data_IF_658319140193
#
_entry.id   IF_658319140193
#
_cell.length_a   1.000
_cell.length_b   1.000
_cell.length_c   1.000
_cell.angle_alpha   90.00
_cell.angle_beta   90.00
_cell.angle_gamma   90.00
#
_symmetry.space_group_name_H-M   'P 1'
#
loop_
_entity.id
_entity.type
_entity.pdbx_description
1 polymer ?
#
# COMPACT_ATOMS: atom_id res chain seq x y z
N UNK A 1 32.74 40.67 12.32
CA UNK A 1 31.18 40.02 12.56
C UNK A 1 31.15 39.33 13.41
N UNK A 2 30.26 39.13 13.96
CA UNK A 2 29.73 37.81 14.80
C UNK A 2 28.85 36.91 13.67
N UNK A 3 29.31 35.44 13.83
CA UNK A 3 28.48 34.22 12.62
C UNK A 3 27.17 34.70 13.26
N UNK A 4 26.26 35.26 12.70
CA UNK A 4 24.31 34.94 12.83
C UNK A 4 24.49 33.43 12.93
N UNK A 5 24.29 33.17 13.86
CA UNK A 5 23.81 31.28 13.98
C UNK A 5 22.54 31.17 13.87
N UNK A 6 21.93 31.21 12.36
CA UNK A 6 20.70 30.52 11.82
C UNK A 6 20.59 29.46 12.61
N UNK A 7 19.71 28.89 13.47
CA UNK A 7 19.48 27.73 13.12
C UNK A 7 18.41 27.34 11.91
N UNK A 8 18.68 26.51 10.86
CA UNK A 8 17.65 25.73 10.23
C UNK A 8 17.49 25.02 10.99
N UNK A 9 15.93 24.89 10.44
CA UNK A 9 15.09 23.28 11.24
C UNK A 9 14.32 22.94 9.95
N UNK A 10 14.80 21.37 8.99
CA UNK A 10 13.80 21.20 8.62
C UNK A 10 13.73 19.79 8.67
N UNK A 11 12.60 19.28 9.30
CA UNK A 11 11.69 18.26 9.15
C UNK A 11 11.20 17.88 8.14
N UNK A 12 11.66 16.87 6.76
CA UNK A 12 10.71 16.34 6.37
C UNK A 12 9.26 16.21 6.98
N UNK A 13 8.25 16.84 6.48
CA UNK A 13 7.10 16.79 7.28
C UNK A 13 6.52 15.20 6.76
N UNK A 14 6.37 14.39 7.61
CA UNK A 14 5.76 13.08 7.49
C UNK A 14 4.57 13.35 7.39
N UNK A 15 3.75 12.39 6.12
CA UNK A 15 2.16 12.44 5.66
C UNK A 15 1.60 12.90 7.33
N UNK A 16 1.87 12.52 8.28
CA UNK A 16 0.83 12.94 9.31
C UNK A 16 1.81 14.24 10.31
N UNK A 17 1.11 15.51 9.42
CA UNK A 17 0.78 16.43 10.65
C UNK A 17 0.47 18.08 9.54
N UNK A 18 -1.16 18.30 9.28
CA UNK A 18 -1.55 19.49 9.49
C UNK A 18 -2.80 19.71 10.13
N UNK A 19 -3.13 19.91 11.75
CA UNK A 19 -3.91 20.67 11.73
C UNK A 19 -4.87 22.05 10.65
N UNK A 20 -5.98 21.85 10.80
CA UNK A 20 -7.03 22.57 10.18
C UNK A 20 -7.25 24.06 10.33
N UNK A 21 -6.59 24.54 9.23
CA UNK A 21 -6.60 25.84 9.32
C UNK A 21 -7.95 26.59 8.51
N UNK A 22 -8.74 27.15 9.13
CA UNK A 22 -10.31 27.19 8.58
C UNK A 22 -10.01 28.82 7.61
N UNK A 23 -10.05 28.89 6.20
CA UNK A 23 -9.97 30.41 5.33
C UNK A 23 -11.24 30.05 4.57
N UNK A 24 -12.53 31.22 5.35
CA UNK A 24 -13.50 31.87 4.72
C UNK A 24 -13.37 32.34 3.50
N UNK A 25 -14.13 31.81 2.51
CA UNK A 25 -14.16 32.32 1.41
C UNK A 25 -15.99 32.82 0.88
N UNK A 26 -16.83 33.96 1.12
CA UNK A 26 -17.43 34.20 0.90
C UNK A 26 -17.96 34.18 -1.05
N UNK A 27 -19.48 33.79 -0.88
CA UNK A 27 -19.95 34.31 -2.83
C UNK A 27 -21.57 34.82 -2.29
N UNK A 28 -21.45 36.16 -3.56
CA UNK A 28 -22.39 36.79 -3.00
C UNK A 28 -23.75 36.08 -4.06
N UNK A 29 -25.42 36.52 -3.55
CA UNK A 29 -25.98 36.99 -4.48
C UNK A 29 -27.62 36.32 -4.86
N UNK A 30 -28.57 37.23 -3.92
CA UNK A 30 -30.00 37.25 -4.35
C UNK A 30 -31.07 36.08 -3.71
N UNK A 31 -32.22 36.53 -4.15
CA UNK A 31 -33.25 37.18 -2.47
C UNK A 31 -34.57 36.18 -2.40
N UNK A 32 -34.67 36.83 -1.16
CA UNK A 32 -36.47 37.37 -0.83
C UNK A 32 -37.17 36.29 -0.86
N UNK A 33 -37.49 35.96 0.74
CA UNK A 33 -38.92 36.68 1.55
C UNK A 33 -39.16 36.26 2.82
N UNK A 34 -38.92 36.86 3.99
CA UNK A 34 -39.85 37.03 5.01
C UNK A 34 -40.24 35.66 6.21
N UNK A 35 -40.25 36.14 7.57
CA UNK A 35 -40.85 35.38 8.26
C UNK A 35 -40.16 35.97 9.92
N UNK A 36 -40.75 36.96 10.37
CA UNK A 36 -40.14 37.23 11.81
C UNK A 36 -40.24 36.57 12.83
N UNK A 37 -39.50 36.57 13.89
CA UNK A 37 -39.45 36.72 15.19
C UNK A 37 -38.56 37.19 16.07
N UNK A 38 -38.29 37.87 17.21
CA UNK A 38 -37.48 38.23 17.43
C UNK A 38 -37.15 37.20 19.00
N UNK A 39 -36.40 37.67 19.66
CA UNK A 39 -36.22 37.84 20.82
C UNK A 39 -34.15 37.94 21.29
N UNK A 40 -33.49 39.03 21.74
CA UNK A 40 -32.11 38.99 22.00
C UNK A 40 -31.74 38.54 23.27
N UNK A 41 -30.79 39.04 23.82
CA UNK A 41 -29.64 39.17 24.90
C UNK A 41 -28.02 39.42 24.80
N UNK A 42 -27.63 39.92 24.50
CA UNK A 42 -26.85 40.11 25.41
C UNK A 42 -24.93 39.84 26.12
N UNK A 43 -24.41 39.79 24.52
CA UNK A 43 -22.88 40.06 25.40
C UNK A 43 -22.07 40.08 26.25
N UNK A 44 -21.95 39.35 27.06
CA UNK A 44 -20.61 40.03 28.19
C UNK A 44 -19.30 39.56 28.23
N UNK A 45 -17.95 40.18 28.60
CA UNK A 45 -17.39 39.90 28.20
C UNK A 45 -16.21 38.86 29.33
N UNK A 46 -15.42 37.96 29.05
CA UNK A 46 -13.98 37.37 29.57
C UNK A 46 -13.70 37.95 31.16
N UNK A 47 -12.96 36.54 31.93
CA UNK A 47 -11.57 35.80 31.20
C UNK A 47 -11.45 34.73 31.54
N UNK A 48 -9.65 34.20 31.08
CA UNK A 48 -8.99 32.91 31.20
C UNK A 48 -9.16 32.65 32.44
N UNK A 49 -9.14 31.18 32.92
CA UNK A 49 -8.10 30.79 33.64
C UNK A 49 -7.96 29.08 32.80
N UNK A 50 -6.41 28.88 33.58
CA UNK A 50 -6.14 27.18 33.10
C UNK A 50 -6.56 26.03 34.64
N UNK A 51 -6.93 25.43 34.00
CA UNK A 51 -7.04 23.76 34.83
C UNK A 51 -6.37 22.65 34.35
N UNK A 52 -5.30 22.30 35.05
CA UNK A 52 -4.76 20.75 35.17
C UNK A 52 -6.08 19.71 35.60
N UNK A 53 -6.68 19.09 35.15
CA UNK A 53 -7.18 17.59 35.48
C UNK A 53 -6.49 16.70 35.14
N UNK A 54 -5.66 15.73 36.14
CA UNK A 54 -5.24 14.48 35.55
C UNK A 54 -6.87 14.11 36.51
N UNK A 55 -7.07 12.61 35.37
CA UNK A 55 -8.40 11.64 36.02
C UNK A 55 -7.83 10.49 35.26
N UNK A 56 -7.00 9.59 36.31
CA UNK A 56 -7.53 8.43 36.65
C UNK A 56 -8.65 7.90 36.98
N UNK A 57 -9.29 6.88 36.41
CA UNK A 57 -10.17 6.37 37.04
C UNK A 57 -10.07 4.37 36.70
N UNK A 58 -9.88 3.75 37.38
CA UNK A 58 -10.43 2.71 37.33
C UNK A 58 -10.98 1.68 36.65
N UNK A 59 -9.99 0.52 35.90
CA UNK A 59 -10.41 -0.95 35.78
C UNK A 59 -11.12 -1.61 36.42
N UNK A 60 -12.44 -2.21 35.53
CA UNK A 60 -13.44 -3.13 36.67
C UNK A 60 -13.29 -4.03 35.10
N UNK A 61 -12.61 -5.37 35.52
CA UNK A 61 -12.62 -6.52 34.75
C UNK A 61 -14.07 -7.28 34.87
N UNK A 62 -14.20 -7.98 33.14
CA UNK A 62 -15.16 -8.80 32.95
C UNK A 62 -14.23 -10.01 32.17
N UNK A 63 -13.96 -11.12 32.89
CA UNK A 63 -13.25 -12.47 32.16
C UNK A 63 -14.36 -13.03 31.52
N UNK A 64 -14.15 -12.72 30.18
CA UNK A 64 -15.29 -14.00 29.39
C UNK A 64 -14.46 -14.02 28.03
N UNK A 65 -14.27 -15.23 27.75
CA UNK A 65 -13.74 -15.68 25.92
C UNK A 65 -12.43 -14.57 24.89
N UNK A 66 -11.12 -15.44 25.59
CA UNK A 66 -10.17 -14.67 24.81
C UNK A 66 -10.32 -15.54 23.15
N UNK A 67 -10.12 -14.73 22.12
CA UNK A 67 -10.27 -15.35 20.68
C UNK A 67 -8.30 -15.23 21.26
N UNK A 68 -7.80 -16.72 20.25
CA UNK A 68 -6.76 -17.06 20.21
C UNK A 68 -5.79 -15.20 19.39
N UNK A 69 -4.90 -15.63 19.90
CA UNK A 69 -4.09 -14.68 18.94
C UNK A 69 -3.62 -15.22 17.53
N UNK A 70 -3.57 -14.48 16.58
CA UNK A 70 -3.74 -14.71 14.95
C UNK A 70 -2.80 -15.80 14.46
N UNK A 71 -3.00 -17.36 14.23
CA UNK A 71 -2.54 -17.79 13.72
C UNK A 71 -2.62 -17.00 12.09
N UNK A 72 -1.37 -16.82 11.85
CA UNK A 72 -1.22 -16.52 10.23
C UNK A 72 -1.16 -17.58 9.87
N UNK A 73 -1.84 -17.36 8.22
CA UNK A 73 -1.77 -18.74 7.78
C UNK A 73 -0.27 -18.77 7.34
N UNK A 74 -0.05 -19.98 6.69
CA UNK A 74 0.94 -20.39 6.25
C UNK A 74 1.38 -19.23 4.50
N UNK A 75 1.99 -18.44 4.70
CA UNK A 75 2.38 -17.76 3.43
C UNK A 75 2.32 -18.44 2.43
N UNK A 76 1.94 -18.53 0.88
CA UNK A 76 2.47 -19.00 0.07
C UNK A 76 3.60 -18.88 -0.60
N UNK A 77 4.33 -19.65 -0.82
CA UNK A 77 6.05 -20.01 -0.87
C UNK A 77 6.12 -19.06 -2.42
N UNK A 78 7.04 -18.33 -2.48
CA UNK A 78 7.44 -17.64 -3.69
C UNK A 78 7.26 -18.26 -4.70
N UNK A 79 7.04 -17.81 -6.31
CA UNK A 79 6.85 -18.79 -6.95
C UNK A 79 8.17 -19.21 -7.85
N UNK A 80 8.66 -20.40 -7.78
CA UNK A 80 9.87 -20.79 -8.16
C UNK A 80 10.12 -21.19 -9.81
N UNK A 81 11.28 -20.61 -10.41
CA UNK A 81 10.99 -21.11 -11.81
C UNK A 81 11.27 -22.10 -12.25
N UNK A 82 10.34 -22.63 -13.11
CA UNK A 82 9.61 -23.73 -13.63
C UNK A 82 10.81 -24.37 -14.17
N UNK A 83 11.33 -25.58 -13.93
CA UNK A 83 12.34 -26.32 -14.28
C UNK A 83 12.06 -26.81 -15.94
N UNK A 84 12.52 -25.72 -17.24
CA UNK A 84 12.44 -26.14 -18.37
C UNK A 84 13.09 -27.41 -18.55
N UNK A 85 11.54 -28.53 -19.25
CA UNK A 85 12.09 -29.49 -19.37
C UNK A 85 12.79 -29.29 -21.17
N UNK A 86 13.45 -29.48 -21.32
CA UNK A 86 14.57 -29.20 -22.42
C UNK A 86 14.16 -30.69 -23.55
N UNK A 87 13.93 -30.14 -24.87
CA UNK A 87 13.80 -31.61 -25.59
C UNK A 87 15.24 -31.67 -26.38
N UNK A 88 15.67 -32.30 -26.32
CA UNK A 88 17.67 -32.60 -27.09
C UNK A 88 17.18 -31.46 -28.89
N UNK A 89 17.99 -31.34 -29.13
CA UNK A 89 18.85 -31.22 -30.21
C UNK A 89 19.94 -30.37 -30.31
N UNK A 90 21.10 -30.67 -30.87
CA UNK A 90 22.68 -30.59 -31.19
C UNK A 90 23.31 -29.30 -31.42
N UNK A 91 24.53 -29.38 -31.24
CA UNK A 91 25.29 -27.91 -31.29
C UNK A 91 26.05 -27.30 -31.92
N UNK A 92 26.07 -25.91 -32.17
CA UNK A 92 27.42 -25.52 -33.04
C UNK A 92 27.67 -23.72 -32.38
N UNK A 93 28.55 -23.65 -31.51
CA UNK A 93 29.55 -22.63 -31.62
C UNK A 93 29.28 -20.88 -31.76
N UNK A 94 29.30 -19.94 -30.69
CA UNK A 94 30.26 -19.49 -30.72
C UNK A 94 30.24 -18.17 -29.40
N UNK A 95 30.70 -18.02 -28.95
CA UNK A 95 30.96 -17.36 -27.29
C UNK A 95 30.86 -15.77 -27.20
N UNK A 96 30.89 -15.81 -25.76
CA UNK A 96 31.01 -14.49 -25.05
C UNK A 96 29.87 -14.20 -24.25
N UNK A 97 29.68 -15.24 -23.00
CA UNK A 97 29.49 -15.24 -21.60
C UNK A 97 30.54 -14.92 -20.56
N UNK A 98 30.55 -13.73 -19.78
CA UNK A 98 31.40 -14.11 -18.92
C UNK A 98 30.51 -14.51 -17.90
N UNK A 99 31.47 -15.48 -16.80
CA UNK A 99 30.87 -16.79 -16.10
C UNK A 99 30.17 -16.01 -15.08
N UNK A 100 29.23 -17.06 -14.51
CA UNK A 100 28.75 -16.97 -13.11
C UNK A 100 29.77 -16.91 -12.16
N UNK A 101 29.45 -16.43 -10.67
CA UNK A 101 29.97 -16.95 -9.22
C UNK A 101 31.18 -16.70 -9.10
N UNK A 102 31.22 -15.71 -8.17
CA UNK A 102 31.83 -15.97 -6.69
C UNK A 102 32.91 -14.99 -6.28
N UNK A 103 32.39 -14.46 -4.85
CA UNK A 103 32.95 -13.56 -3.93
C UNK A 103 32.58 -12.41 -3.79
N UNK A 104 32.47 -12.13 -2.30
CA UNK A 104 31.67 -11.32 -1.23
C UNK A 104 32.27 -9.56 -1.59
N UNK A 105 33.46 -10.05 -2.42
CA UNK A 105 34.25 -7.91 -3.04
C UNK A 105 33.73 -8.07 -4.79
N UNK A 106 32.84 -8.38 -4.85
CA UNK A 106 31.90 -8.52 -6.39
C UNK A 106 30.53 -7.71 -5.69
N UNK A 107 30.31 -8.36 -4.37
CA UNK A 107 28.93 -7.68 -3.76
C UNK A 107 28.60 -6.45 -3.47
N UNK A 108 29.90 -5.83 -2.88
CA UNK A 108 30.14 -4.82 -2.61
C UNK A 108 30.36 -3.36 -3.52
N UNK A 109 31.34 -3.98 -4.42
CA UNK A 109 31.06 -3.18 -6.03
C UNK A 109 29.91 -3.02 -7.07
N UNK A 110 28.40 -3.97 -6.99
CA UNK A 110 27.93 -4.11 -7.28
C UNK A 110 26.16 -3.69 -6.61
N UNK A 111 26.62 -3.68 -5.41
CA UNK A 111 25.63 -2.46 -4.08
C UNK A 111 26.18 -0.91 -4.15
N UNK A 112 27.55 -1.17 -4.63
CA UNK A 112 28.07 0.58 -4.54
C UNK A 112 27.75 0.62 -6.44
N UNK A 113 27.61 0.08 -7.40
CA UNK A 113 26.78 0.53 -8.49
C UNK A 113 25.72 0.88 -8.37
N UNK A 114 24.83 -0.07 -7.63
CA UNK A 114 23.14 -0.28 -7.66
C UNK A 114 22.82 1.39 -7.08
N UNK A 115 23.43 1.11 -5.46
CA UNK A 115 23.72 2.08 -4.79
C UNK A 115 24.19 3.88 -5.87
N UNK A 116 24.88 3.84 -6.43
CA UNK A 116 25.26 4.88 -7.26
C UNK A 116 24.04 4.94 -8.83
N UNK A 117 23.54 4.20 -8.87
CA UNK A 117 22.54 3.93 -9.98
C UNK A 117 21.42 4.33 -9.57
N UNK A 118 21.00 4.38 -8.09
CA UNK A 118 19.92 4.96 -7.36
C UNK A 118 19.63 6.45 -7.21
N UNK A 119 20.92 6.73 -6.95
CA UNK A 119 21.37 8.02 -6.43
C UNK A 119 21.38 9.29 -7.44
N UNK A 120 21.01 8.92 -8.94
CA UNK A 120 20.82 10.00 -9.97
C UNK A 120 19.59 9.48 -10.69
N UNK A 121 18.70 8.29 -10.79
CA UNK A 121 17.78 8.08 -11.32
C UNK A 121 16.36 7.99 -10.42
N UNK A 122 16.12 8.70 -9.72
CA UNK A 122 15.17 8.72 -8.76
C UNK A 122 14.09 10.12 -9.30
N UNK A 123 12.64 9.82 -10.00
CA UNK A 123 12.11 10.69 -10.30
C UNK A 123 12.14 12.18 -9.48
N UNK A 124 12.19 12.38 -8.03
CA UNK A 124 12.79 13.18 -6.74
C UNK A 124 13.60 14.30 -6.84
N UNK A 125 14.74 13.74 -7.59
CA UNK A 125 15.75 13.81 -7.73
C UNK A 125 16.40 14.50 -9.19
N UNK A 126 15.34 14.47 -10.00
CA UNK A 126 15.31 14.66 -11.20
C UNK A 126 14.44 16.21 -11.53
N UNK A 127 13.54 16.57 -10.35
CA UNK A 127 12.61 17.40 -10.00
C UNK A 127 13.35 18.85 -9.76
N UNK A 128 14.77 18.27 -9.16
CA UNK A 128 15.54 19.32 -8.13
C UNK A 128 16.68 20.38 -9.40
N UNK A 129 16.59 21.34 -8.91
CA UNK A 129 17.73 22.28 -10.13
C UNK A 129 19.23 21.74 -9.82
N UNK A 130 19.86 22.16 -10.66
CA UNK A 130 20.98 21.88 -10.70
C UNK A 130 21.40 21.88 -9.71
N UNK A 131 21.67 23.14 -8.51
CA UNK A 131 22.42 23.24 -7.62
C UNK A 131 21.78 22.26 -6.11
N UNK A 132 20.21 22.40 -6.35
CA UNK A 132 20.10 21.30 -5.27
C UNK A 132 20.12 19.69 -5.75
N UNK A 133 20.60 19.22 -6.99
CA UNK A 133 21.01 18.02 -7.26
C UNK A 133 21.85 17.84 -6.67
N UNK A 134 23.15 19.00 -7.03
CA UNK A 134 24.47 18.68 -5.96
C UNK A 134 24.16 18.85 -4.98
N UNK A 135 23.13 19.32 -4.08
CA UNK A 135 23.05 19.38 -2.58
C UNK A 135 22.78 17.92 -2.27
N UNK A 136 21.93 17.96 -3.20
CA UNK A 136 21.07 16.06 -2.95
C UNK A 136 22.52 14.97 -2.86
N UNK A 137 22.98 15.06 -3.73
CA UNK A 137 24.22 13.90 -4.13
C UNK A 137 25.08 13.87 -2.84
N UNK A 138 25.62 14.90 -2.15
CA UNK A 138 26.49 15.61 -1.11
C UNK A 138 25.75 15.14 0.10
N UNK A 139 24.70 15.33 0.60
CA UNK A 139 23.88 14.81 1.60
C UNK A 139 23.64 13.60 1.44
N UNK A 140 23.20 12.99 0.20
CA UNK A 140 23.13 11.35 -0.13
C UNK A 140 23.83 10.32 0.44
N UNK A 141 25.58 11.03 -0.02
CA UNK A 141 26.36 9.79 0.39
C UNK A 141 27.24 10.51 1.86
N UNK A 142 26.73 11.59 2.29
CA UNK A 142 26.64 11.31 3.92
C UNK A 142 25.91 10.44 4.51
N UNK A 143 24.41 10.34 4.01
CA UNK A 143 23.81 9.06 4.51
C UNK A 143 24.00 8.23 4.54
N UNK A 144 24.83 7.67 3.59
CA UNK A 144 25.43 6.58 3.02
C UNK A 144 26.56 5.65 3.95
N UNK A 145 27.43 7.21 4.02
CA UNK A 145 28.31 7.08 5.29
C UNK A 145 28.31 6.97 6.47
N UNK A 146 26.88 7.23 7.21
CA UNK A 146 26.65 7.72 8.25
C UNK A 146 27.49 8.43 8.98
N UNK A 147 28.14 9.41 8.02
CA UNK A 147 28.43 11.09 8.73
C UNK A 147 27.20 12.05 9.03
N UNK A 148 27.11 12.14 10.21
CA UNK A 148 25.97 12.85 10.52
C UNK A 148 26.24 14.18 10.37
N UNK A 149 27.17 14.64 10.17
CA UNK A 149 27.53 16.42 10.55
C UNK A 149 28.28 16.44 8.13
N UNK A 150 27.39 17.04 7.61
CA UNK A 150 27.68 17.56 6.23
C UNK A 150 28.14 18.61 5.99
N UNK A 151 28.63 19.22 4.98
CA UNK A 151 28.78 20.79 4.45
C UNK A 151 28.69 20.49 3.07
N UNK A 152 27.45 21.86 2.55
CA UNK A 152 26.98 21.80 1.37
C UNK A 152 27.55 22.61 0.97
N UNK A 153 27.96 22.99 -0.33
CA UNK A 153 28.12 24.65 -1.08
C UNK A 153 26.75 25.33 -1.00
N UNK A 154 26.84 26.86 -0.71
CA UNK A 154 25.33 27.23 -1.20
C UNK A 154 24.55 27.51 0.22
N UNK A 155 23.62 28.63 0.31
CA UNK A 155 22.87 28.76 0.99
C UNK A 155 21.97 28.26 1.67
N UNK A 156 21.71 26.92 1.73
CA UNK A 156 20.29 26.39 1.47
C UNK A 156 19.19 26.86 2.21
N UNK A 157 18.19 27.47 2.39
CA UNK A 157 16.74 28.04 2.95
C UNK A 157 16.13 26.48 3.33
N UNK A 158 15.14 26.73 4.34
CA UNK A 158 14.54 25.83 4.80
C UNK A 158 13.19 25.29 3.50
N UNK A 159 13.13 25.50 2.80
CA UNK A 159 12.37 25.17 1.63
C UNK A 159 12.59 24.66 0.66
N UNK A 160 14.47 24.51 0.59
CA UNK A 160 15.19 24.19 -0.50
C UNK A 160 15.77 22.86 0.18
N UNK A 161 16.19 23.31 1.31
CA UNK A 161 16.76 21.89 1.92
C UNK A 161 15.42 20.92 2.09
N UNK A 162 14.12 21.30 2.67
CA UNK A 162 12.84 20.04 2.57
C UNK A 162 12.92 19.39 1.41
N UNK A 163 13.19 20.49 0.38
CA UNK A 163 12.57 19.65 -1.11
C UNK A 163 13.83 18.47 -0.96
N UNK A 164 15.22 19.16 -1.05
CA UNK A 164 15.91 17.95 -1.03
C UNK A 164 16.07 16.80 -0.53
N UNK A 165 15.74 17.35 1.09
CA UNK A 165 15.77 15.86 2.14
C UNK A 165 14.61 14.88 1.69
N UNK A 166 13.29 15.37 1.24
CA UNK A 166 12.21 14.62 0.82
C UNK A 166 12.62 13.76 -0.52
N UNK A 167 13.08 14.55 -1.29
CA UNK A 167 13.67 13.91 -2.57
C UNK A 167 14.55 12.47 -2.35
N UNK A 168 15.66 12.81 -0.88
CA UNK A 168 16.02 11.60 -0.56
C UNK A 168 15.51 10.41 0.13
N UNK A 169 14.05 11.36 0.41
CA UNK A 169 13.55 10.03 1.26
C UNK A 169 12.41 9.37 0.76
N UNK A 170 12.35 10.21 -0.47
CA UNK A 170 11.29 9.41 -1.52
C UNK A 170 11.95 8.48 -2.46
N UNK A 171 13.09 8.57 -3.17
CA UNK A 171 14.07 7.74 -3.90
C UNK A 171 14.81 7.09 -3.30
N UNK A 172 15.17 6.72 -2.11
CA UNK A 172 16.33 6.24 -1.49
C UNK A 172 15.62 5.31 -0.45
N UNK A 173 14.43 4.62 -0.98
CA UNK A 173 13.94 3.72 0.27
C UNK A 173 15.12 2.60 1.02
N UNK A 174 16.38 2.70 0.83
CA UNK A 174 17.54 1.55 1.03
C UNK A 174 18.02 2.49 1.95
N UNK A 175 18.24 3.80 2.45
CA UNK A 175 18.57 4.20 3.35
C UNK A 175 17.86 4.58 4.78
N UNK A 176 17.08 3.70 4.80
CA UNK A 176 15.95 3.32 6.27
C UNK A 176 16.73 4.34 7.14
N UNK A 177 17.56 4.40 7.67
CA UNK A 177 18.00 5.08 9.14
C UNK A 177 18.36 6.04 9.05
N UNK A 178 18.23 7.19 8.11
CA UNK A 178 17.37 8.65 7.66
C UNK A 178 16.24 9.24 8.66
N UNK A 179 16.20 9.72 8.85
CA UNK A 179 14.71 10.55 9.50
C UNK A 179 14.21 11.06 8.74
N UNK A 180 15.04 11.89 7.55
CA UNK A 180 13.78 12.87 6.70
C UNK A 180 14.35 13.93 7.62
N UNK A 181 15.11 13.75 8.60
CA UNK A 181 15.34 15.75 9.28
C UNK A 181 16.74 15.68 9.20
N UNK A 182 16.72 17.14 9.28
CA UNK A 182 17.87 17.86 9.77
C UNK A 182 18.34 19.46 10.19
N UNK A 183 19.00 19.60 11.06
CA UNK A 183 19.24 20.65 11.62
C UNK A 183 20.69 21.56 10.92
N UNK A 184 20.57 22.77 10.69
CA UNK A 184 21.60 23.08 9.78
C UNK A 184 21.68 24.71 10.61
N UNK A 185 22.96 25.27 9.88
CA UNK A 185 23.29 26.42 9.96
C UNK A 185 24.02 27.22 8.38
N UNK A 186 23.77 28.25 7.80
CA UNK A 186 24.42 29.01 6.82
C UNK A 186 25.49 30.04 7.52
N UNK A 187 26.57 30.10 7.10
CA UNK A 187 28.04 30.81 7.08
C UNK A 187 28.78 30.92 6.11
N UNK A 188 29.27 32.12 5.73
CA UNK A 188 30.35 31.98 4.27
C UNK A 188 29.93 31.34 3.00
N UNK A 189 28.23 31.15 2.83
CA UNK A 189 27.66 30.84 1.22
C UNK A 189 28.19 29.27 1.31
N UNK A 190 27.85 28.40 2.48
CA UNK A 190 27.98 27.02 2.93
C UNK A 190 27.10 27.02 3.98
N UNK A 191 26.18 25.66 3.68
CA UNK A 191 25.26 25.16 5.22
C UNK A 191 25.93 24.10 5.50
N UNK A 192 26.14 24.10 6.72
CA UNK A 192 26.36 22.79 7.45
C UNK A 192 25.12 22.47 8.34
N UNK A 193 25.07 20.55 8.17
CA UNK A 193 23.86 20.52 8.56
C UNK A 193 24.12 19.29 9.06
N UNK A 194 23.29 18.94 10.35
CA UNK A 194 23.65 18.01 11.37
C UNK A 194 21.74 16.94 11.23
N UNK A 195 22.49 15.76 10.19
CA UNK A 195 21.73 14.53 9.92
C UNK A 195 20.99 14.05 10.73
N UNK A 196 20.00 13.67 10.83
CA UNK A 196 19.02 12.96 12.01
C UNK A 196 18.98 11.55 11.55
N UNK A 197 19.55 10.63 12.52
CA UNK A 197 19.13 9.13 12.40
C UNK A 197 18.56 8.10 13.23
N UNK A 198 17.74 7.48 12.84
CA UNK A 198 17.36 6.44 13.67
C UNK A 198 17.88 5.40 14.65
N UNK A 199 18.98 5.28 13.58
CA UNK A 199 19.85 3.69 14.06
C UNK A 199 20.82 3.91 14.41
N UNK A 200 21.61 3.50 15.36
CA UNK A 200 22.97 3.42 15.86
C UNK A 200 24.16 2.91 15.02
N UNK A 201 24.97 3.75 15.14
CA UNK A 201 25.93 3.24 13.95
C UNK A 201 26.91 2.12 14.10
N UNK A 202 26.54 1.37 15.31
CA UNK A 202 27.25 0.39 15.92
C UNK A 202 26.65 -0.79 15.42
N UNK A 203 25.44 -0.68 14.98
CA UNK A 203 24.01 -1.74 14.49
C UNK A 203 23.85 -1.51 12.88
N UNK A 204 24.27 -0.43 12.40
CA UNK A 204 23.57 -0.20 10.82
C UNK A 204 23.76 -1.23 10.18
N UNK A 205 25.32 -1.52 10.09
CA UNK A 205 26.31 -2.57 9.08
C UNK A 205 25.45 -4.06 9.32
N UNK A 206 24.50 -4.48 10.36
CA UNK A 206 24.33 -5.51 10.78
C UNK A 206 22.75 -5.45 10.08
N UNK A 207 21.83 -4.21 10.27
CA UNK A 207 20.80 -3.89 10.05
C UNK A 207 20.60 -3.89 8.35
N UNK A 208 21.59 -3.13 8.10
CA UNK A 208 21.72 -2.81 6.28
C UNK A 208 22.04 -4.27 5.41
N UNK A 209 22.79 -5.54 6.19
CA UNK A 209 22.94 -6.84 6.02
C UNK A 209 21.52 -7.56 5.40
N UNK A 210 20.86 -7.25 7.02
CA UNK A 210 19.61 -8.01 6.96
C UNK A 210 18.56 -7.36 6.20
N UNK A 211 18.34 -6.33 5.97
CA UNK A 211 17.73 -5.81 4.70
C UNK A 211 18.03 -6.28 3.45
N UNK A 212 19.39 -6.29 3.42
CA UNK A 212 20.01 -6.68 1.58
C UNK A 212 19.52 -8.44 1.48
N UNK A 213 19.63 -9.09 2.89
CA UNK A 213 19.20 -10.67 2.62
C UNK A 213 17.15 -10.72 2.82
N UNK A 214 16.93 -10.02 3.06
CA UNK A 214 15.06 -9.94 3.21
C UNK A 214 14.83 -9.63 1.71
N UNK A 215 15.32 -8.61 1.12
CA UNK A 215 15.09 -7.91 -0.48
C UNK A 215 15.33 -9.20 -1.29
N UNK A 216 16.68 -10.00 -1.05
CA UNK A 216 17.53 -11.14 -1.67
C UNK A 216 16.28 -11.83 -1.68
N UNK A 217 15.94 -12.62 -0.48
CA UNK A 217 14.86 -13.51 -0.41
C UNK A 217 13.63 -13.38 -1.14
N UNK A 218 13.42 -12.15 -1.21
CA UNK A 218 12.35 -11.54 -2.50
C UNK A 218 12.18 -11.99 -3.41
N UNK A 219 13.42 -11.45 -4.20
CA UNK A 219 14.23 -10.94 -5.81
C UNK A 219 14.60 -12.13 -6.34
N UNK A 220 15.80 -12.88 -5.57
CA UNK A 220 15.86 -14.06 -6.20
C UNK A 220 15.25 -15.44 -6.71
N UNK A 221 13.65 -15.78 -6.40
CA UNK A 221 12.96 -16.54 -6.94
C UNK A 221 11.97 -16.02 -8.54
N UNK A 222 11.94 -14.85 -7.75
CA UNK A 222 11.30 -14.11 -8.73
C UNK A 222 11.79 -13.62 -10.17
N UNK A 223 13.09 -13.92 -10.35
CA UNK A 223 14.45 -13.74 -11.38
C UNK A 223 13.55 -14.51 -12.64
N UNK A 224 13.36 -14.51 -14.01
CA UNK A 224 13.10 -14.95 -15.06
C UNK A 224 11.78 -14.53 -14.87
N UNK A 225 10.77 -14.34 -14.55
CA UNK A 225 9.35 -14.01 -14.64
C UNK A 225 9.42 -12.19 -15.32
N UNK A 226 7.66 -12.96 -15.90
CA UNK A 226 7.47 -11.33 -16.60
C UNK A 226 7.99 -10.30 -15.48
N UNK A 227 7.78 -9.49 -15.92
CA UNK A 227 7.38 -7.50 -14.82
C UNK A 227 6.59 -7.43 -14.31
N UNK A 228 5.28 -8.14 -14.82
CA UNK A 228 3.84 -8.24 -14.13
C UNK A 228 3.80 -9.03 -13.21
N UNK A 229 4.71 -10.23 -13.44
CA UNK A 229 4.71 -11.61 -12.72
C UNK A 229 5.54 -11.59 -11.41
N UNK A 230 6.67 -10.90 -11.68
CA UNK A 230 7.44 -10.59 -10.73
C UNK A 230 6.81 -9.26 -9.72
N UNK A 231 6.25 -8.24 -10.11
CA UNK A 231 5.34 -7.01 -9.52
C UNK A 231 4.31 -7.69 -8.30
N UNK A 232 3.37 -8.64 -9.53
CA UNK A 232 2.20 -9.49 -8.43
C UNK A 232 3.05 -10.36 -7.19
N UNK A 233 3.98 -11.24 -7.72
CA UNK A 233 4.82 -11.88 -6.73
C UNK A 233 5.29 -11.24 -5.37
N UNK A 234 5.72 -9.61 -5.69
CA UNK A 234 6.53 -8.87 -4.80
C UNK A 234 5.38 -8.75 -3.74
N UNK A 235 4.01 -7.88 -4.56
CA UNK A 235 3.12 -7.40 -3.77
C UNK A 235 2.37 -8.28 -2.69
N UNK A 236 2.16 -9.87 -3.45
CA UNK A 236 1.53 -10.74 -2.91
C UNK A 236 2.34 -11.27 -1.25
N UNK A 237 3.61 -10.98 -1.86
CA UNK A 237 4.31 -11.44 -0.59
C UNK A 237 4.18 -10.27 0.35
N UNK A 238 4.47 -9.15 0.62
CA UNK A 238 4.44 -7.86 1.09
C UNK A 238 3.20 -7.97 2.03
N UNK A 239 2.20 -7.86 1.48
CA UNK A 239 1.10 -8.28 2.06
C UNK A 239 0.28 -9.24 2.94
N UNK A 240 1.01 -10.29 2.51
CA UNK A 240 1.19 -11.66 3.73
C UNK A 240 2.09 -11.29 4.78
N UNK A 241 3.15 -10.49 5.22
CA UNK A 241 3.96 -10.85 5.71
C UNK A 241 4.68 -9.49 6.54
N UNK A 242 3.93 -8.59 5.79
CA UNK A 242 4.09 -7.35 7.16
C UNK A 242 3.00 -7.10 7.66
N UNK A 243 2.62 -7.13 9.31
CA UNK A 243 1.03 -6.39 9.39
C UNK A 243 1.64 -5.03 9.75
N UNK A 244 -0.12 -4.76 9.40
CA UNK A 244 -0.54 -3.35 9.54
C UNK A 244 -0.12 -2.91 10.96
N UNK A 245 0.44 -1.98 11.53
CA UNK A 245 0.68 -1.18 12.91
C UNK A 245 0.49 0.57 12.68
N UNK A 246 -1.09 0.82 13.09
CA UNK A 246 -1.17 2.49 13.12
C UNK A 246 -0.50 3.02 14.48
N UNK A 247 -0.47 1.76 15.39
CA UNK A 247 0.39 2.36 16.62
C UNK A 247 1.70 2.17 16.23
N UNK A 248 2.58 1.64 15.82
CA UNK A 248 4.10 1.44 15.65
C UNK A 248 4.77 2.41 16.20
N UNK A 249 5.81 2.63 16.08
CA UNK A 249 7.29 3.63 16.69
C UNK A 249 6.93 4.49 15.97
N UNK A 250 6.91 5.69 16.10
CA UNK A 250 6.97 7.23 15.18
C UNK A 250 8.02 7.06 13.83
N UNK A 251 8.94 6.64 14.13
CA UNK A 251 10.03 5.80 12.96
C UNK A 251 9.61 4.45 12.24
N UNK A 252 8.90 3.54 12.90
CA UNK A 252 8.50 2.43 12.14
C UNK A 252 7.77 2.35 10.56
N UNK A 253 8.26 3.28 9.89
CA UNK A 253 7.91 3.16 8.68
C UNK A 253 8.54 3.11 7.45
N UNK A 254 9.72 2.55 7.34
CA UNK A 254 10.89 2.24 6.58
C UNK A 254 10.84 0.68 5.58
N UNK A 255 11.45 0.48 4.79
CA UNK A 255 11.36 -0.71 3.91
C UNK A 255 12.19 -1.74 4.69
N UNK A 256 12.73 -1.34 6.07
CA UNK A 256 13.29 -2.09 6.75
C UNK A 256 12.17 -2.79 7.95
N UNK A 257 11.37 -1.99 8.53
CA UNK A 257 10.03 -1.82 9.06
C UNK A 257 9.57 -3.06 9.13
N UNK A 258 9.59 -2.97 7.64
CA UNK A 258 8.20 -3.85 6.84
C UNK A 258 9.13 -5.12 6.26
N UNK A 259 10.41 -5.23 5.64
CA UNK A 259 10.50 -6.53 5.39
C UNK A 259 11.53 -7.21 6.21
N UNK A 260 12.15 -6.71 6.97
CA UNK A 260 12.37 -7.47 8.47
C UNK A 260 11.68 -7.61 9.47
N UNK A 261 11.29 -6.72 9.97
CA UNK A 261 10.59 -6.55 11.40
C UNK A 261 8.75 -6.92 11.00
N UNK A 262 8.72 -7.27 10.14
CA UNK A 262 7.13 -7.69 9.34
C UNK A 262 5.84 -6.66 9.93
N UNK A 263 6.34 -5.34 10.43
CA UNK A 263 5.06 -4.84 10.59
C UNK A 263 5.73 -3.38 10.22
N UNK A 264 4.52 -2.53 9.54
CA UNK A 264 4.82 -0.95 9.14
C UNK A 264 3.54 -0.38 9.08
N UNK A 265 3.41 1.00 8.86
CA UNK A 265 2.26 1.80 8.04
C UNK A 265 2.10 1.74 6.82
N UNK A 266 1.41 2.53 5.78
CA UNK A 266 1.45 2.85 4.81
C UNK A 266 2.45 2.98 4.10
N UNK A 267 3.41 4.07 4.70
CA UNK A 267 4.99 4.57 4.26
C UNK A 267 5.76 3.81 4.12
N UNK A 268 5.56 2.28 4.70
CA UNK A 268 6.94 1.56 5.01
C UNK A 268 6.34 0.16 4.12
N UNK A 269 5.19 -0.10 3.97
CA UNK A 269 4.44 -0.63 2.54
C UNK A 269 5.06 -0.69 1.43
N UNK A 270 4.79 0.98 1.13
CA UNK A 270 5.36 1.57 0.33
C UNK A 270 6.57 1.68 -0.26
N UNK A 271 7.24 1.85 0.66
CA UNK A 271 9.01 1.97 0.63
C UNK A 271 9.35 0.59 0.20
N UNK A 272 8.71 -0.82 1.44
CA UNK A 272 9.09 -1.77 0.62
C UNK A 272 8.95 -2.96 -0.39
N UNK A 273 7.54 -2.23 -0.97
CA UNK A 273 7.67 -2.46 -2.03
C UNK A 273 8.30 -1.71 -3.28
N UNK A 274 8.41 -0.30 -3.18
CA UNK A 274 9.76 0.19 -4.02
C UNK A 274 10.67 -0.53 -3.69
N UNK A 275 11.29 -0.71 -3.09
CA UNK A 275 12.55 -1.46 -3.16
C UNK A 275 13.26 -2.52 -3.52
N UNK A 276 11.89 -3.44 -3.45
CA UNK A 276 11.68 -4.78 -4.28
C UNK A 276 11.70 -4.49 -5.68
N UNK A 277 11.29 -3.38 -6.10
CA UNK A 277 10.87 -3.25 -7.88
C UNK A 277 12.41 -2.64 -8.26
N UNK A 278 12.76 -1.73 -7.56
CA UNK A 278 13.71 -1.08 -7.73
C UNK A 278 15.02 -2.26 -8.09
N UNK A 279 15.04 -3.45 -6.95
CA UNK A 279 15.98 -4.35 -7.35
C UNK A 279 15.57 -5.61 -8.23
N UNK A 280 14.58 -5.26 -8.96
CA UNK A 280 13.96 -6.49 -9.44
C UNK A 280 14.21 -5.43 -11.00
N UNK A 281 14.44 -4.46 -11.60
CA UNK A 281 14.67 -3.54 -12.13
C UNK A 281 13.32 -2.91 -13.06
N UNK A 282 12.22 -2.79 -11.98
CA UNK A 282 10.92 -2.43 -12.55
C UNK A 282 10.72 -0.96 -12.18
N UNK A 283 10.34 -0.10 -13.02
CA UNK A 283 10.73 1.21 -12.32
C UNK A 283 9.15 1.66 -11.63
N UNK A 284 9.58 2.18 -9.95
CA UNK A 284 8.56 2.46 -9.04
C UNK A 284 9.35 3.44 -8.31
N UNK A 285 7.59 4.36 -8.15
CA UNK A 285 7.91 5.76 -7.63
C UNK A 285 7.35 5.25 -5.80
N UNK A 286 7.92 6.02 -5.14
CA UNK A 286 6.76 6.52 -3.80
C UNK A 286 5.94 7.34 -4.18
N UNK A 287 4.88 7.37 -3.68
CA UNK A 287 3.92 8.46 -3.61
C UNK A 287 3.31 9.15 -2.17
N UNK A 288 3.78 10.37 -1.81
CA UNK A 288 2.54 10.78 -1.16
C UNK A 288 1.61 11.60 -0.94
N UNK A 289 0.76 11.09 -0.38
CA UNK A 289 -0.83 12.26 -0.70
C UNK A 289 -1.73 11.59 0.44
N UNK A 290 -3.23 11.51 -0.18
CA UNK A 290 -4.02 11.64 1.02
C UNK A 290 -5.01 9.81 0.83
N UNK A 291 -5.71 9.93 1.38
CA UNK A 291 -6.67 8.75 1.28
C UNK A 291 -8.25 8.80 1.98
N UNK A 292 -9.03 8.02 1.50
CA UNK A 292 -10.41 8.24 2.09
C UNK A 292 -10.85 6.86 1.97
N UNK A 293 -11.72 6.24 3.14
CA UNK A 293 -13.12 5.38 3.05
C UNK A 293 -12.41 3.80 4.04
N UNK A 294 -11.07 3.87 4.54
CA UNK A 294 -10.90 2.61 5.40
C UNK A 294 -11.79 2.77 6.55
N UNK A 295 -12.18 1.68 7.11
CA UNK A 295 -12.63 1.13 8.28
C UNK A 295 -12.09 1.84 9.58
N UNK A 296 -10.86 1.91 9.41
CA UNK A 296 -10.67 2.95 10.76
C UNK A 296 -10.68 4.65 10.87
N UNK A 297 -10.81 4.61 9.38
CA UNK A 297 -11.09 6.49 9.84
C UNK A 297 -12.14 6.44 9.86
N UNK A 298 -12.41 7.82 10.25
CA UNK A 298 -13.82 8.89 10.34
C UNK A 298 -14.86 8.78 9.04
N UNK A 299 -15.64 8.27 8.41
CA UNK A 299 -16.04 7.73 6.86
C UNK A 299 -16.58 9.20 6.61
N UNK A 300 -15.58 9.48 5.44
CA UNK A 300 -15.10 10.26 4.19
C UNK A 300 -14.13 11.77 4.42
N UNK A 301 -13.78 11.10 5.90
CA UNK A 301 -11.99 12.01 6.01
C UNK A 301 -11.03 11.50 5.56
N UNK A 302 -10.24 12.23 4.35
CA UNK A 302 -8.94 12.21 3.75
C UNK A 302 -8.19 12.25 5.09
N UNK A 303 -6.95 11.09 5.35
CA UNK A 303 -5.74 11.44 5.80
C UNK A 303 -4.72 10.89 5.12
N UNK A 304 -3.38 11.42 5.66
CA UNK A 304 -2.46 11.14 5.09
C UNK A 304 -2.19 10.03 4.61
N UNK A 305 -1.50 9.18 3.68
CA UNK A 305 -1.41 7.98 3.07
C UNK A 305 -0.08 7.98 2.03
N UNK A 306 0.22 7.19 1.77
CA UNK A 306 1.02 6.68 1.18
C UNK A 306 0.90 5.56 0.13
N UNK A 307 1.16 5.27 -1.09
CA UNK A 307 1.69 4.66 -2.01
C UNK A 307 2.38 4.27 -3.42
N UNK A 308 2.06 3.72 -4.09
CA UNK A 308 3.17 3.63 -5.33
C UNK A 308 2.60 4.19 -7.01
N UNK A 309 3.13 4.70 -7.57
CA UNK A 309 3.42 4.38 -8.76
C UNK A 309 4.63 3.46 -9.54
N UNK A 310 4.10 2.40 -10.91
CA UNK A 310 4.93 1.16 -10.91
C UNK A 310 4.67 1.29 -12.72
N UNK A 311 5.87 1.50 -13.89
CA UNK A 311 5.86 0.92 -15.05
C UNK A 311 5.88 -0.59 -15.52
N UNK A 312 4.48 -1.08 -16.52
CA UNK A 312 4.69 -1.92 -16.78
C UNK A 312 4.82 -2.06 -18.22
N UNK A 313 5.40 -2.07 -19.42
CA UNK A 313 4.94 -2.44 -20.64
C UNK A 313 5.33 -1.02 -21.01
N UNK A 314 5.61 -0.17 -20.74
CA UNK A 314 5.46 1.33 -20.67
C UNK A 314 4.50 2.10 -20.71
N UNK A 315 3.35 1.82 -19.71
CA UNK A 315 2.22 1.87 -19.14
C UNK A 315 2.17 2.32 -17.47
N UNK A 316 1.77 3.39 -16.47
CA UNK A 316 2.16 3.37 -15.85
C UNK A 316 0.97 3.18 -14.56
N UNK A 317 1.10 2.90 -13.53
CA UNK A 317 -0.15 2.27 -12.87
C UNK A 317 -0.08 2.63 -11.09
N UNK A 318 -1.12 3.01 -10.46
CA UNK A 318 -1.14 3.28 -9.14
C UNK A 318 -1.27 1.92 -8.69
N UNK A 319 -0.51 1.33 -7.32
CA UNK A 319 -0.69 0.42 -6.90
C UNK A 319 -0.11 0.84 -5.16
N UNK A 320 -1.77 0.33 -3.84
CA UNK A 320 -1.26 0.44 -2.89
C UNK A 320 -1.53 -0.98 -2.49
N UNK A 321 -0.20 -1.63 -1.85
CA UNK A 321 -0.11 -3.09 -1.29
C UNK A 321 -0.74 -2.98 0.27
N UNK A 322 -0.90 -1.62 1.06
CA UNK A 322 -1.61 -1.53 1.95
C UNK A 322 -3.22 -1.57 2.21
N UNK A 323 -3.57 -1.36 0.87
CA UNK A 323 -5.07 -1.40 0.98
C UNK A 323 -5.69 -2.78 0.30
N UNK A 324 -4.81 -3.57 -0.32
CA UNK A 324 -4.80 -4.87 -1.01
C UNK A 324 -3.98 -5.98 0.42
N UNK A 325 -3.45 -5.66 1.31
CA UNK A 325 -3.29 -6.14 2.77
C UNK A 325 -4.94 -5.83 3.52
N UNK A 326 -5.71 -6.74 3.28
CA UNK A 326 -7.84 -6.68 3.56
C UNK A 326 -7.72 -7.67 4.13
N UNK A 327 -8.53 -8.16 4.78
CA UNK A 327 -9.30 -9.51 5.26
C UNK A 327 -10.43 -9.81 4.22
N UNK A 328 -10.68 -10.64 3.75
CA UNK A 328 -11.57 -11.33 2.89
C UNK A 328 -12.47 -12.03 3.64
N UNK A 329 -13.86 -11.65 4.51
CA UNK A 329 -14.30 -12.20 5.11
C UNK A 329 -13.81 -13.32 6.37
N UNK A 330 -13.33 -11.89 6.90
CA UNK A 330 -12.82 -11.74 8.49
C UNK A 330 -11.50 -12.54 8.37
N UNK A 331 -10.89 -13.04 7.56
CA UNK A 331 -9.53 -13.98 7.07
C UNK A 331 -8.62 -13.14 6.51
N UNK A 332 -7.22 -13.14 6.76
CA UNK A 332 -6.07 -12.49 6.27
C UNK A 332 -6.05 -12.80 4.92
N UNK A 333 -6.29 -12.17 3.98
CA UNK A 333 -6.32 -12.30 2.12
C UNK A 333 -5.59 -11.37 1.69
N UNK A 334 -5.35 -11.19 0.51
CA UNK A 334 -4.63 -10.51 -0.84
C UNK A 334 -5.71 -9.53 -1.25
N UNK A 335 -5.87 -9.03 -1.31
CA UNK A 335 -6.82 -8.20 -2.82
C UNK A 335 -6.68 -7.52 -3.34
N UNK A 336 -7.11 -7.22 -4.49
CA UNK A 336 -6.69 -7.01 -5.94
C UNK A 336 -7.53 -5.24 -6.16
N UNK A 337 -8.22 -4.51 -5.16
CA UNK A 337 -8.80 -3.69 -5.35
C UNK A 337 -7.88 -1.95 -5.49
N UNK A 338 -6.96 -2.02 -5.17
CA UNK A 338 -5.98 -1.23 -5.17
C UNK A 338 -4.47 -1.47 -5.80
N UNK A 339 -4.10 -2.50 -7.09
CA UNK A 339 -3.06 -3.24 -7.28
C UNK A 339 -3.93 -2.35 -9.36
N UNK A 340 -2.61 -2.29 -9.62
CA UNK A 340 -2.36 -1.52 -11.18
C UNK A 340 -3.84 -0.68 -11.82
N UNK A 341 -3.82 0.35 -10.68
CA UNK A 341 -5.17 1.09 -11.01
C UNK A 341 -5.20 2.55 -11.81
N UNK A 342 -5.56 2.96 -13.13
CA UNK A 342 -5.97 4.23 -13.62
C UNK A 342 -5.58 5.25 -12.29
N UNK A 343 -5.34 6.55 -12.89
CA UNK A 343 -5.37 7.75 -11.84
C UNK A 343 -7.15 7.92 -11.92
N UNK A 344 -7.94 7.69 -13.02
CA UNK A 344 -9.56 7.47 -12.76
C UNK A 344 -10.04 7.10 -12.15
N UNK A 345 -10.26 5.65 -12.01
CA UNK A 345 -9.97 4.68 -10.87
C UNK A 345 -9.86 5.23 -9.77
N UNK A 346 -8.34 5.13 -8.96
CA UNK A 346 -7.92 5.60 -8.35
C UNK A 346 -8.28 6.70 -7.27
N UNK A 347 -9.13 7.81 -8.30
CA UNK A 347 -9.22 9.18 -7.60
C UNK A 347 -10.41 9.15 -7.14
N UNK A 348 -11.23 8.07 -6.83
CA UNK A 348 -12.57 7.68 -5.92
C UNK A 348 -11.90 7.92 -4.64
N UNK A 349 -10.96 7.60 -4.10
CA UNK A 349 -10.31 7.19 -2.74
C UNK A 349 -8.65 7.77 -2.78
N UNK A 350 -8.04 8.13 -3.34
CA UNK A 350 -6.76 8.21 -3.16
C UNK A 350 -6.54 9.85 -4.12
N UNK A 351 -5.54 10.77 -3.63
CA UNK A 351 -5.01 11.73 -3.96
C UNK A 351 -3.52 12.19 -4.25
N UNK A 352 -3.12 12.53 -4.87
CA UNK A 352 -1.98 13.02 -4.66
C UNK A 352 -1.71 14.19 -4.16
N UNK A 353 -0.11 14.21 -3.29
CA UNK A 353 -0.21 15.46 -2.14
C UNK A 353 0.79 16.44 -3.53
N UNK A 354 0.91 17.31 -2.99
CA UNK A 354 1.73 18.73 -3.73
C UNK A 354 3.63 18.13 -3.85
N UNK A 355 3.71 17.19 -3.17
CA UNK A 355 5.14 16.86 -3.31
C UNK A 355 5.73 15.96 -4.53
N UNK A 356 3.88 14.59 -4.45
CA UNK A 356 4.21 13.87 -5.67
C UNK A 356 3.39 13.96 -7.03
N UNK A 357 2.98 15.88 -6.65
CA UNK A 357 2.23 16.13 -8.18
C UNK A 357 2.66 16.15 -9.53
N UNK A 358 4.12 15.97 -9.49
CA UNK A 358 4.88 15.79 -10.80
C UNK A 358 4.73 14.22 -11.60
N UNK A 359 4.76 13.24 -11.06
CA UNK A 359 5.18 12.24 -11.53
C UNK A 359 4.28 12.21 -12.68
N UNK A 360 4.59 11.18 -13.31
CA UNK A 360 4.39 11.17 -14.51
C UNK A 360 2.10 10.52 -14.34
N UNK A 361 1.58 11.02 -14.94
CA UNK A 361 0.27 10.39 -15.01
C UNK A 361 -0.14 8.52 -14.79
N UNK A 362 -1.30 8.54 -14.34
CA UNK A 362 -1.09 6.92 -14.46
C UNK A 362 -3.16 6.68 -15.59
N UNK A 363 -2.78 6.98 -16.83
CA UNK A 363 -3.47 7.28 -17.66
C UNK A 363 -3.12 6.47 -18.85
N UNK A 364 -3.00 5.38 -18.43
CA UNK A 364 -2.31 4.46 -19.39
C UNK A 364 -4.01 3.71 -19.73
N UNK A 365 -3.87 2.76 -20.65
CA UNK A 365 -4.67 1.79 -20.60
C UNK A 365 -5.40 0.77 -19.46
N UNK A 366 -6.81 0.78 -19.33
CA UNK A 366 -6.89 -0.36 -17.93
C UNK A 366 -6.24 -1.72 -18.10
N UNK A 367 -5.58 -1.98 -16.39
CA UNK A 367 -4.63 -2.94 -16.50
C UNK A 367 -5.41 -4.24 -16.84
N UNK A 368 -5.35 -5.08 -18.06
CA UNK A 368 -5.74 -6.76 -18.08
C UNK A 368 -5.37 -7.55 -17.32
N UNK A 369 -5.82 -7.59 -16.12
CA UNK A 369 -5.17 -8.67 -14.73
C UNK A 369 -5.48 -10.24 -15.48
N UNK A 370 -6.56 -10.70 -15.44
CA UNK A 370 -6.88 -12.05 -16.40
C UNK A 370 -5.72 -12.60 -17.62
N UNK A 371 -5.52 -11.27 -18.29
CA UNK A 371 -4.40 -11.27 -19.47
C UNK A 371 -3.44 -11.48 -18.87
N UNK A 372 -2.94 -10.43 -17.75
CA UNK A 372 -1.40 -10.89 -17.34
C UNK A 372 -1.11 -12.10 -16.22
N UNK A 373 -2.19 -12.50 -15.37
CA UNK A 373 -1.85 -13.22 -15.03
C UNK A 373 -2.69 -14.99 -15.25
N UNK A 374 -3.66 -14.85 -16.08
CA UNK A 374 -4.66 -16.14 -16.58
C UNK A 374 -5.64 -17.11 -15.39
N UNK A 375 -5.85 -15.35 -14.66
CA UNK A 375 -6.70 -15.70 -13.53
C UNK A 375 -7.82 -14.59 -13.22
N UNK A 376 -8.89 -14.47 -12.72
CA UNK A 376 -9.17 -13.21 -12.54
C UNK A 376 -8.92 -12.75 -10.74
N UNK A 377 -8.97 -11.56 -10.82
CA UNK A 377 -9.07 -11.09 -9.39
C UNK A 377 -9.56 -11.74 -8.20
N UNK A 378 -10.91 -12.26 -7.99
CA UNK A 378 -11.53 -12.71 -7.90
C UNK A 378 -11.29 -14.52 -7.19
N UNK A 379 -11.00 -15.04 -8.54
CA UNK A 379 -9.89 -16.68 -7.96
C UNK A 379 -8.81 -15.87 -7.83
N UNK A 380 -7.96 -15.08 -7.79
CA UNK A 380 -6.69 -15.16 -7.11
C UNK A 380 -6.68 -14.52 -5.69
N UNK A 381 -7.66 -13.87 -5.32
CA UNK A 381 -8.23 -13.54 -4.27
C UNK A 381 -8.23 -15.12 -3.30
N UNK A 382 -9.55 -15.75 -3.91
CA UNK A 382 -9.98 -17.06 -3.58
C UNK A 382 -8.68 -18.02 -2.78
N UNK A 383 -7.86 -18.10 -4.00
CA UNK A 383 -6.78 -19.23 -3.64
C UNK A 383 -5.45 -18.69 -2.70
N UNK A 384 -5.80 -17.12 -2.22
CA UNK A 384 -4.88 -17.23 -1.01
C UNK A 384 -5.43 -17.86 0.29
N UNK A 385 -6.69 -17.71 0.02
CA UNK A 385 -7.54 -18.74 1.38
C UNK A 385 -8.02 -19.99 1.17
N UNK A 386 -7.35 -20.45 0.29
CA UNK A 386 -7.78 -21.99 -0.68
C UNK A 386 -9.06 -22.09 -0.51
N UNK A 387 -10.19 -21.30 -1.33
CA UNK A 387 -11.50 -21.29 -1.17
C UNK A 387 -11.66 -21.70 -2.76
N UNK A 388 -12.41 -23.09 -3.40
CA UNK A 388 -13.21 -23.06 -3.90
C UNK A 388 -14.07 -22.98 -4.47
N UNK A 389 -14.33 -21.89 -6.05
CA UNK A 389 -14.85 -21.44 -6.27
C UNK A 389 -16.07 -22.08 -7.22
N UNK A 390 -17.30 -22.23 -6.94
CA UNK A 390 -18.17 -23.01 -7.20
C UNK A 390 -18.51 -22.72 -9.12
N UNK A 391 -18.15 -21.47 -9.55
CA UNK A 391 -19.03 -21.02 -10.59
C UNK A 391 -18.60 -19.78 -10.66
N UNK A 392 -19.08 -19.00 -12.17
CA UNK A 392 -18.92 -17.55 -12.12
C UNK A 392 -19.79 -17.01 -12.49
N UNK A 393 -20.66 -16.15 -12.25
CA UNK A 393 -21.76 -15.39 -12.91
C UNK A 393 -21.73 -13.57 -13.52
N UNK A 394 -21.77 -13.45 -14.68
CA UNK A 394 -22.20 -11.46 -15.31
C UNK A 394 -23.41 -11.38 -14.85
N UNK A 395 -24.41 -12.51 -15.53
CA UNK A 395 -26.07 -12.33 -15.01
C UNK A 395 -26.81 -12.60 -14.71
N UNK A 396 -28.17 -12.62 -14.19
CA UNK A 396 -28.93 -13.07 -13.57
C UNK A 396 -29.07 -14.07 -13.68
N UNK A 397 -29.31 -15.10 -15.28
CA UNK A 397 -29.84 -15.99 -15.98
C UNK A 397 -28.51 -17.24 -15.45
N UNK A 398 -26.89 -16.76 -15.46
CA UNK A 398 -25.97 -17.34 -14.96
C UNK A 398 -26.00 -17.99 -13.90
N UNK A 399 -25.91 -16.81 -12.67
CA UNK A 399 -26.59 -16.66 -11.61
C UNK A 399 -27.48 -17.44 -11.01
N UNK A 400 -28.43 -17.71 -11.57
CA UNK A 400 -30.00 -18.31 -11.28
C UNK A 400 -29.37 -19.98 -11.48
N UNK A 401 -29.01 -20.40 -12.63
CA UNK A 401 -28.09 -21.42 -12.86
C UNK A 401 -27.51 -22.19 -12.54
N UNK A 402 -26.65 -21.27 -11.81
CA UNK A 402 -25.49 -21.69 -10.46
C UNK A 402 -25.87 -21.99 -9.50
N UNK A 403 -27.08 -21.10 -8.87
CA UNK A 403 -28.19 -21.36 -7.68
C UNK A 403 -28.77 -22.80 -8.23
N UNK A 404 -29.71 -23.20 -9.03
CA UNK A 404 -30.21 -24.25 -9.45
C UNK A 404 -29.47 -25.37 -9.11
N UNK A 405 -27.79 -25.40 -9.74
CA UNK A 405 -27.20 -26.38 -10.06
C UNK A 405 -26.45 -27.04 -8.69
N UNK A 406 -26.03 -25.78 -8.24
CA UNK A 406 -25.75 -26.15 -6.45
C UNK A 406 -26.94 -26.57 -5.30
N UNK A 407 -28.10 -26.61 -5.46
CA UNK A 407 -29.52 -26.95 -4.65
C UNK A 407 -29.77 -28.30 -5.31
N UNK A 408 -29.37 -28.63 -6.77
CA UNK A 408 -29.68 -29.86 -7.16
C UNK A 408 -28.17 -30.59 -7.05
N UNK A 409 -27.66 -30.53 -6.40
CA UNK A 409 -26.20 -31.50 -6.07
C UNK A 409 -26.32 -30.96 -4.29
N UNK A 410 -27.06 -30.85 -3.30
CA UNK A 410 -27.13 -30.38 -2.03
C UNK A 410 -28.08 -31.92 -1.63
N UNK A 411 -26.77 -32.55 -0.72
CA UNK A 411 -27.53 -33.25 0.50
C UNK A 411 -27.85 -33.22 1.71
N UNK A 412 -29.12 -33.19 1.98
CA UNK A 412 -29.98 -32.89 3.30
C UNK A 412 -30.83 -31.78 3.22
N UNK A 413 -30.69 -30.83 1.62
CA UNK A 413 -31.47 -29.59 1.85
C UNK A 413 -30.31 -28.23 2.04
N UNK A 414 -29.26 -28.29 2.22
CA UNK A 414 -28.41 -27.20 2.75
C UNK A 414 -26.98 -27.49 1.59
N UNK A 415 -26.45 -26.17 1.73
CA UNK A 415 -25.18 -26.53 1.14
C UNK A 415 -24.51 -24.54 0.87
N UNK A 416 -23.28 -24.41 0.96
CA UNK A 416 -22.50 -23.38 1.44
C UNK A 416 -21.10 -23.19 0.25
N UNK A 417 -21.24 -22.55 -0.48
CA UNK A 417 -20.03 -22.38 -1.88
C UNK A 417 -19.89 -20.45 -1.78
N UNK A 418 -18.59 -20.98 -2.79
CA UNK A 418 -18.63 -19.64 -2.83
C UNK A 418 -18.68 -19.19 -4.19
N UNK A 419 -18.90 -18.27 -5.33
CA UNK A 419 -18.62 -17.67 -6.23
C UNK A 419 -18.22 -16.69 -6.96
N UNK A 420 -17.72 -16.49 -7.99
CA UNK A 420 -17.30 -15.51 -8.79
C UNK A 420 -18.22 -14.12 -8.89
N UNK A 421 -19.31 -13.00 -9.23
CA UNK A 421 -19.76 -12.09 -9.61
C UNK A 421 -19.69 -11.20 -9.79
N UNK A 422 -19.58 -10.81 -11.09
CA UNK A 422 -19.13 -9.47 -11.68
C UNK A 422 -20.53 -8.64 -11.73
N UNK A 423 -19.99 -7.35 -11.82
CA UNK A 423 -20.78 -5.97 -11.66
C UNK A 423 -22.08 -6.00 -10.73
N UNK A 424 -22.25 -4.47 -10.20
CA UNK A 424 -22.69 -4.17 -8.62
C UNK A 424 -24.02 -4.38 -8.67
N UNK A 425 -24.57 -4.00 -10.10
CA UNK A 425 -25.94 -4.49 -9.90
C UNK A 425 -26.40 -5.97 -10.11
N UNK A 426 -26.05 -6.88 -10.53
CA UNK A 426 -26.26 -7.82 -9.94
C UNK A 426 -25.76 -8.19 -8.64
N UNK A 427 -24.77 -8.04 -8.29
CA UNK A 427 -24.62 -7.88 -6.82
C UNK A 427 -25.71 -7.50 -5.76
N UNK A 428 -26.26 -6.16 -6.28
CA UNK A 428 -27.01 -5.95 -5.39
C UNK A 428 -28.48 -6.41 -5.55
N UNK A 429 -28.90 -7.00 -6.17
CA UNK A 429 -29.72 -8.04 -6.59
C UNK A 429 -30.13 -9.70 -6.16
N UNK A 430 -28.78 -10.53 -5.57
CA UNK A 430 -28.62 -11.53 -5.49
C UNK A 430 -29.66 -11.76 -4.23
N UNK A 431 -30.20 -11.32 -3.55
CA UNK A 431 -31.38 -11.53 -2.53
C UNK A 431 -32.65 -12.47 -3.27
N UNK A 432 -33.13 -11.53 -4.51
CA UNK A 432 -34.12 -11.87 -5.49
C UNK A 432 -34.06 -12.92 -6.33
N UNK A 433 -33.22 -12.93 -6.96
CA UNK A 433 -32.45 -14.15 -7.89
C UNK A 433 -32.63 -15.70 -7.39
N UNK A 434 -31.84 -15.48 -5.99
CA UNK A 434 -32.18 -17.65 -5.35
C UNK A 434 -33.08 -17.72 -5.53
N UNK A 435 -34.42 -17.26 -5.00
CA UNK A 435 -35.44 -17.99 -4.75
C UNK A 435 -36.20 -18.94 -5.11
N UNK A 436 -36.54 -18.83 -6.70
CA UNK A 436 -37.42 -19.71 -7.27
C UNK A 436 -36.14 -20.74 -7.79
N UNK A 437 -35.06 -20.74 -8.22
CA UNK A 437 -34.35 -21.55 -9.00
C UNK A 437 -33.99 -22.89 -7.61
N UNK A 438 -33.75 -22.46 -6.05
CA UNK A 438 -33.55 -23.52 -5.31
C UNK A 438 -34.55 -23.98 -4.57
N UNK A 439 -35.91 -23.29 -4.70
CA UNK A 439 -36.97 -23.95 -4.44
C UNK A 439 -37.40 -24.63 -5.18
N UNK A 440 -37.27 -24.76 -6.60
CA UNK A 440 -37.73 -25.11 -7.31
C UNK A 440 -36.80 -26.91 -7.52
N UNK A 441 -35.23 -26.43 -7.29
CA UNK A 441 -34.65 -27.79 -7.33
C UNK A 441 -34.64 -28.77 -6.05
N UNK A 442 -35.23 -28.13 -4.52
CA UNK A 442 -35.13 -28.53 -3.22
C UNK A 442 -36.60 -29.24 -3.64
N UNK A 443 -37.75 -28.88 -4.23
CA UNK A 443 -39.10 -29.36 -4.16
C UNK A 443 -39.21 -30.74 -5.19
N UNK A 444 -38.29 -30.79 -6.25
CA UNK A 444 -37.92 -32.11 -7.23
C UNK A 444 -36.92 -32.65 -6.54
N UNK A 445 -36.71 -32.58 -4.85
CA UNK A 445 -35.69 -33.79 -4.26
C UNK A 445 -36.79 -33.98 -3.02
N UNK A 446 -37.94 -33.54 -3.19
CA UNK A 446 -38.90 -33.69 -1.92
C UNK A 446 -39.21 -32.88 -0.71
N UNK A 447 -38.08 -32.06 -0.70
CA UNK A 447 -38.13 -30.43 0.74
C UNK A 447 -39.65 -30.16 0.86
N UNK A 448 -40.10 -29.99 1.87
CA UNK A 448 -41.57 -29.17 2.40
C UNK A 448 -40.88 -28.79 3.71
N UNK A 449 -40.95 -27.33 3.27
CA UNK A 449 -40.40 -26.42 4.25
C UNK A 449 -40.11 -24.96 4.14
N UNK A 450 -39.69 -24.43 4.94
CA UNK A 450 -39.16 -22.57 4.51
C UNK A 450 -37.31 -23.37 4.40
N UNK A 451 -37.17 -22.18 3.34
CA UNK A 451 -35.38 -21.86 2.81
C UNK A 451 -35.04 -20.94 3.38
N UNK A 452 -33.71 -20.71 3.89
CA UNK A 452 -32.82 -19.45 4.24
C UNK A 452 -31.98 -19.47 3.47
N UNK A 453 -31.39 -18.40 3.18
CA UNK A 453 -30.65 -17.69 2.42
C UNK A 453 -29.46 -16.64 2.83
N UNK A 454 -28.25 -16.68 2.95
CA UNK A 454 -27.72 -15.90 3.29
C UNK A 454 -26.79 -15.36 2.15
N UNK A 455 -26.14 -14.57 2.09
CA UNK A 455 -25.26 -13.70 0.83
C UNK A 455 -24.40 -13.30 1.30
N UNK A 456 -23.04 -13.31 1.72
CA UNK A 456 -21.86 -12.30 1.85
C UNK A 456 -21.20 -11.94 0.59
N UNK A 457 -21.09 -10.56 0.22
CA UNK A 457 -20.51 -10.69 -1.12
C UNK A 457 -19.10 -9.04 -0.29
N UNK A 458 -18.09 -9.39 -1.15
CA UNK A 458 -16.83 -8.63 -1.23
C UNK A 458 -16.60 -8.20 -2.45
N UNK A 459 -16.04 -7.19 -2.54
CA UNK A 459 -15.56 -6.41 -3.49
C UNK A 459 -13.82 -6.63 -3.54
N UNK A 460 -13.22 -7.57 -4.40
CA UNK A 460 -11.82 -8.25 -4.47
C UNK A 460 -11.02 -7.55 -6.09
N UNK A 461 -11.81 -6.78 -6.53
CA UNK A 461 -11.02 -5.31 -7.49
C UNK A 461 -11.92 -5.57 -8.65
N UNK A 462 -11.60 -4.30 -9.40
CA UNK A 462 -12.30 -4.01 -10.46
C UNK A 462 -14.26 -4.33 -10.43
N UNK A 463 -14.59 -4.84 -11.33
CA UNK A 463 -15.90 -5.39 -11.30
C UNK A 463 -16.51 -6.60 -10.36
N UNK A 464 -15.51 -7.40 -10.08
CA UNK A 464 -15.18 -8.44 -9.24
C UNK A 464 -15.67 -8.51 -8.42
N UNK A 465 -16.44 -9.59 -7.39
CA UNK A 465 -16.84 -9.75 -6.28
C UNK A 465 -16.40 -11.20 -6.01
N UNK A 466 -16.00 -11.46 -4.83
CA UNK A 466 -16.19 -12.79 -4.12
C UNK A 466 -17.55 -12.95 -3.46
N UNK A 467 -18.13 -13.87 -3.33
CA UNK A 467 -19.78 -14.25 -2.81
C UNK A 467 -20.06 -15.59 -2.25
N UNK A 468 -19.86 -15.45 -1.14
CA UNK A 468 -19.79 -16.73 0.01
C UNK A 468 -21.51 -16.41 0.25
N UNK A 469 -21.93 -17.65 -0.32
CA UNK A 469 -23.63 -18.64 -0.31
C UNK A 469 -23.62 -19.50 0.99
N UNK A 470 -24.72 -19.18 1.30
CA UNK A 470 -25.23 -20.51 2.47
C UNK A 470 -26.68 -20.56 2.26
N UNK A 471 -27.11 -21.72 2.22
CA UNK A 471 -28.73 -22.18 1.93
C UNK A 471 -28.81 -23.10 2.70
N UNK A 472 -29.63 -23.04 3.62
CA UNK A 472 -30.18 -24.31 3.96
C UNK A 472 -32.31 -24.59 4.53
N UNK A 473 -32.41 -25.38 5.11
CA UNK A 473 -34.05 -25.21 5.73
C UNK A 473 -33.58 -24.20 6.93
N UNK A 474 -35.13 -23.44 6.70
CA UNK A 474 -35.46 -22.54 7.96
C UNK A 474 -36.17 -23.35 9.10
N UNK A 475 -35.96 -22.71 10.07
CA UNK A 475 -36.97 -23.23 11.28
C UNK A 475 -38.37 -22.93 10.77
N UNK A 476 -39.65 -23.93 11.22
CA UNK A 476 -40.68 -23.82 11.43
C UNK A 476 -41.25 -22.87 12.23
#
# INVERSE_FOLDING_TARGET
>A
MRPSTLLIRAAARPASARAPHSADAAAPGAPCMSGARAVARRRASLPLAAATLALALAFASLSGCAAPAGAHLASAPLPTPGGASTPESDPSTDPGAPPLAGHSADREQDAAEDGARLVRTGPYYAELSESEQASYLVIASAIESAEQKVVVDGSLGDDVLGRVLNAILFDRPDLFWFTGAATGSVSNGQTTLILDFSVDRNTLNAKRAALDAAVENIVSPLEGLSPAAQQKAAHDYIAQHVAYDPHGPQNGQTAYNALVEGKSVCAGYARAFQLVMIELGIPCSYVSGEAQGQQQFEEGAWTPHAWNIVELDGHIYNVDVTWDDSPLFEQEAVLYTDFNMTDDDFAANHQRGEESAFLPACDGEPFDFEAAYGVDRARAAAEHLGIAVAGEASTAEEFQALMEGQAAAAEGFQTSFYLVVYGDDLVASLTDLWQEPVRSAFEAQGFQGSITFNSTSQNVGGDAYLVRIAIGQGES
#
